data_IF_925273041268
#
_entry.id   IF_925273041268
#
_cell.length_a   1.000
_cell.length_b   1.000
_cell.length_c   1.000
_cell.angle_alpha   90.00
_cell.angle_beta   90.00
_cell.angle_gamma   90.00
#
_symmetry.space_group_name_H-M   'P 1'
#
loop_
_entity.id
_entity.type
_entity.pdbx_description
1 polymer ?
#
# COMPACT_ATOMS: atom_id res chain seq x y z
N UNK A 1 -43.83 10.62 22.13
CA UNK A 1 -42.54 11.57 22.63
C UNK A 1 -41.76 10.97 21.38
N UNK A 2 -41.53 12.07 20.28
CA UNK A 2 -40.90 11.72 19.45
C UNK A 2 -39.02 11.93 19.83
N UNK A 3 -38.37 10.57 19.36
CA UNK A 3 -36.53 10.61 19.96
C UNK A 3 -36.30 11.55 19.04
N UNK A 4 -35.46 12.84 19.14
CA UNK A 4 -34.73 13.50 18.57
C UNK A 4 -33.75 12.48 18.25
N UNK A 5 -33.48 12.28 17.17
CA UNK A 5 -32.05 11.74 16.75
C UNK A 5 -31.02 12.48 16.80
N UNK A 6 -29.88 11.89 17.44
CA UNK A 6 -29.06 12.63 18.20
C UNK A 6 -27.94 13.08 16.70
N UNK A 7 -27.47 14.46 17.14
CA UNK A 7 -26.47 14.99 16.05
C UNK A 7 -25.31 14.04 15.51
N UNK A 8 -25.17 14.29 14.06
CA UNK A 8 -23.67 13.56 13.55
C UNK A 8 -22.70 13.98 14.64
N UNK A 9 -22.18 15.14 14.83
CA UNK A 9 -21.43 15.82 15.78
C UNK A 9 -21.25 14.62 17.40
N UNK A 10 -22.83 14.45 17.78
CA UNK A 10 -22.92 13.54 19.25
C UNK A 10 -22.46 12.18 18.82
N UNK A 11 -23.00 11.80 18.10
CA UNK A 11 -22.91 10.21 17.33
C UNK A 11 -21.27 10.18 17.05
N UNK A 12 -20.66 10.58 16.76
CA UNK A 12 -18.76 10.86 16.27
C UNK A 12 -18.37 10.90 17.11
N UNK A 13 -18.74 12.03 18.54
CA UNK A 13 -17.86 11.72 19.82
C UNK A 13 -18.02 10.82 20.83
N UNK A 14 -19.71 10.02 20.50
CA UNK A 14 -19.80 8.89 21.10
C UNK A 14 -19.23 7.76 20.55
N UNK A 15 -18.70 7.18 18.97
CA UNK A 15 -17.88 6.79 18.78
C UNK A 15 -16.39 6.82 19.20
N UNK A 16 -15.64 8.00 19.43
CA UNK A 16 -14.40 8.63 19.59
C UNK A 16 -14.40 7.61 20.87
N UNK A 17 -14.98 8.12 22.13
CA UNK A 17 -15.43 8.21 23.58
C UNK A 17 -15.79 6.34 23.77
N UNK A 18 -15.96 5.54 22.66
CA UNK A 18 -15.77 4.25 22.96
C UNK A 18 -14.73 3.89 23.18
N UNK A 19 -14.96 2.92 24.59
CA UNK A 19 -14.07 2.15 25.09
C UNK A 19 -13.08 1.02 24.14
N UNK A 20 -13.67 0.67 23.12
CA UNK A 20 -12.96 0.27 21.97
C UNK A 20 -12.22 0.72 21.19
N UNK A 21 -12.26 2.35 21.33
CA UNK A 21 -11.15 3.15 20.37
C UNK A 21 -9.96 3.61 20.92
N UNK A 22 -9.94 3.11 22.19
CA UNK A 22 -9.19 3.92 23.49
C UNK A 22 -8.13 2.93 23.51
N UNK A 23 -9.24 1.95 23.74
CA UNK A 23 -8.03 0.45 23.84
C UNK A 23 -7.14 -0.21 22.34
N UNK A 24 -7.69 1.02 21.38
CA UNK A 24 -7.13 0.82 19.78
C UNK A 24 -5.87 1.79 19.94
N UNK A 25 -5.97 3.00 20.07
CA UNK A 25 -5.23 3.86 20.30
C UNK A 25 -3.86 3.28 21.37
N UNK A 26 -4.98 2.75 22.43
CA UNK A 26 -3.28 2.16 23.48
C UNK A 26 -2.17 1.29 22.62
N UNK A 27 -3.21 0.10 22.31
CA UNK A 27 -2.52 -1.11 21.48
C UNK A 27 -1.53 0.15 20.44
N UNK A 28 -1.40 0.56 19.17
CA UNK A 28 -1.26 1.24 18.20
C UNK A 28 0.23 2.20 18.84
N UNK A 29 -0.34 2.52 20.04
CA UNK A 29 1.38 3.55 20.63
C UNK A 29 1.83 2.95 21.24
N UNK A 30 1.74 1.81 21.66
CA UNK A 30 2.98 0.59 22.09
C UNK A 30 3.20 0.07 20.78
N UNK A 31 2.92 -0.44 19.83
CA UNK A 31 3.34 -0.92 18.52
C UNK A 31 4.34 0.14 17.84
N UNK A 32 4.09 1.26 17.92
CA UNK A 32 4.77 2.19 17.79
C UNK A 32 6.40 3.03 18.41
N UNK A 33 6.17 1.87 19.50
CA UNK A 33 7.55 2.69 20.65
C UNK A 33 8.65 1.13 19.86
N UNK A 34 7.42 -0.23 19.97
CA UNK A 34 8.55 -1.11 19.16
C UNK A 34 8.70 -1.26 17.98
N UNK A 35 8.34 -0.23 16.88
CA UNK A 35 8.56 0.00 15.68
C UNK A 35 9.71 1.05 15.62
N UNK A 36 9.92 2.09 16.47
CA UNK A 36 11.21 2.72 16.96
C UNK A 36 12.35 2.20 16.85
N UNK A 37 12.48 0.62 17.66
CA UNK A 37 13.00 0.12 18.36
C UNK A 37 13.93 -0.36 17.33
N UNK A 38 12.87 -1.57 16.53
CA UNK A 38 13.42 -2.55 15.55
C UNK A 38 13.77 -1.80 14.38
N UNK A 39 13.24 -0.68 14.15
CA UNK A 39 13.68 0.80 13.01
C UNK A 39 15.05 1.03 13.07
N UNK A 40 15.82 1.27 14.41
CA UNK A 40 16.75 1.75 14.77
C UNK A 40 18.21 0.32 14.15
N UNK A 41 17.96 -0.51 15.14
CA UNK A 41 18.40 -2.23 15.22
C UNK A 41 18.61 -2.56 13.25
N UNK A 42 16.86 -2.40 12.35
CA UNK A 42 17.49 -2.52 11.14
C UNK A 42 18.03 -1.69 10.29
N UNK A 43 17.96 -0.49 10.67
CA UNK A 43 18.51 0.74 9.82
C UNK A 43 20.11 0.19 9.82
N UNK A 44 20.90 0.01 11.04
CA UNK A 44 21.81 -0.02 11.38
C UNK A 44 23.03 -1.46 11.11
N UNK A 45 21.99 -2.22 10.45
CA UNK A 45 22.51 -3.54 9.73
C UNK A 45 22.42 -2.59 8.27
N UNK A 46 23.81 -2.74 7.47
CA UNK A 46 24.10 -2.63 5.97
C UNK A 46 23.97 -3.43 4.91
N UNK A 47 23.37 -4.54 5.16
CA UNK A 47 22.85 -5.48 4.59
C UNK A 47 21.26 -5.67 4.19
N UNK A 48 20.63 -4.64 5.25
CA UNK A 48 18.93 -5.26 5.77
C UNK A 48 18.74 -3.68 4.79
N UNK A 49 19.03 -2.43 5.15
CA UNK A 49 18.65 -1.15 4.76
C UNK A 49 18.25 -1.01 3.35
N UNK A 50 18.46 -1.95 2.21
CA UNK A 50 18.46 -1.53 1.23
C UNK A 50 16.54 -1.87 0.66
N UNK A 51 16.36 -2.45 1.59
CA UNK A 51 14.52 -2.52 1.24
C UNK A 51 13.33 -2.73 2.50
N UNK A 52 12.85 -1.78 2.57
CA UNK A 52 11.85 -1.55 3.57
C UNK A 52 10.54 -2.51 3.45
N UNK A 53 10.71 -3.04 2.46
CA UNK A 53 9.22 -3.99 2.06
C UNK A 53 10.15 -5.10 2.82
N UNK A 54 11.23 -5.21 2.99
CA UNK A 54 11.55 -6.82 3.56
C UNK A 54 11.64 -6.46 5.58
N UNK A 55 11.61 -5.52 5.91
CA UNK A 55 11.71 -5.07 7.04
C UNK A 55 9.79 -4.87 7.54
N UNK A 56 9.11 -4.41 6.67
CA UNK A 56 7.83 -4.74 6.81
C UNK A 56 7.16 -5.90 6.87
N UNK A 57 7.83 -7.06 5.87
CA UNK A 57 7.23 -8.65 5.48
C UNK A 57 7.96 -10.01 7.27
N UNK A 58 9.15 -9.07 7.42
CA UNK A 58 9.34 -10.05 8.77
C UNK A 58 9.14 -9.61 10.19
N UNK A 59 8.45 -8.29 10.13
CA UNK A 59 7.58 -7.89 11.55
C UNK A 59 6.44 -7.34 11.40
N UNK A 60 5.56 -8.15 10.34
CA UNK A 60 4.13 -8.11 9.78
C UNK A 60 3.55 -8.96 11.53
N UNK A 61 4.25 -9.83 12.10
CA UNK A 61 3.80 -10.69 13.15
C UNK A 61 3.69 -9.84 14.61
N UNK A 62 4.77 -9.07 14.19
CA UNK A 62 4.54 -8.19 15.47
C UNK A 62 4.18 -6.62 15.48
N UNK A 63 4.27 -6.28 14.45
CA UNK A 63 3.58 -4.73 13.84
C UNK A 63 2.44 -5.03 13.65
N UNK A 64 1.26 -5.49 13.61
CA UNK A 64 -0.15 -5.94 13.17
C UNK A 64 -0.89 -5.19 12.58
N UNK A 65 -1.07 -3.20 13.15
CA UNK A 65 -1.75 -2.47 12.70
C UNK A 65 -0.85 -1.24 11.45
N UNK A 66 0.65 -1.34 12.22
CA UNK A 66 1.74 -0.18 11.31
C UNK A 66 1.97 -1.57 10.21
N UNK A 67 2.49 -2.39 9.99
CA UNK A 67 2.44 -3.16 8.53
C UNK A 67 1.70 -3.51 8.12
N UNK A 68 -0.05 -3.34 8.15
CA UNK A 68 -0.79 -2.83 7.36
C UNK A 68 -1.32 -1.73 6.37
N UNK A 69 -1.00 -0.50 7.04
CA UNK A 69 -0.84 0.57 7.24
C UNK A 69 0.45 1.19 5.93
N UNK A 70 1.58 0.57 6.27
CA UNK A 70 2.86 0.71 6.01
C UNK A 70 3.09 -0.32 4.40
N UNK A 71 2.20 -1.13 3.91
CA UNK A 71 2.11 -1.63 2.97
C UNK A 71 1.16 -0.98 2.18
N UNK A 72 -0.05 -0.10 2.33
CA UNK A 72 -0.36 0.96 1.70
C UNK A 72 0.51 2.18 1.39
N UNK A 73 0.87 2.55 2.37
CA UNK A 73 2.30 3.63 1.89
C UNK A 73 3.15 3.65 1.28
N UNK A 74 3.44 2.90 1.53
CA UNK A 74 5.17 1.83 0.60
C UNK A 74 4.17 1.68 -1.16
N UNK A 75 3.16 1.10 -1.66
CA UNK A 75 2.26 1.07 -2.50
C UNK A 75 2.15 1.90 -3.26
N UNK A 76 1.97 3.28 -2.53
CA UNK A 76 2.10 4.72 -3.57
C UNK A 76 3.57 5.24 -4.19
N UNK A 77 3.48 5.10 -5.61
CA UNK A 77 4.28 5.65 -6.51
C UNK A 77 4.91 7.58 -5.95
N UNK A 78 6.16 7.59 -5.44
CA UNK A 78 6.25 8.86 -5.23
C UNK A 78 6.06 10.19 -6.33
N UNK A 79 6.24 9.63 -7.72
CA UNK A 79 5.87 10.32 -9.49
C UNK A 79 4.88 9.88 -10.04
N UNK A 80 4.24 10.39 -11.06
CA UNK A 80 3.25 10.36 -11.51
C UNK A 80 3.58 9.62 -13.17
N UNK A 81 4.92 9.34 -13.17
CA UNK A 81 5.76 8.71 -14.38
C UNK A 81 5.15 7.54 -14.50
N UNK A 82 5.09 6.61 -14.15
CA UNK A 82 4.30 5.35 -14.24
C UNK A 82 2.98 5.64 -15.66
N UNK A 83 2.14 6.45 -14.64
CA UNK A 83 0.90 7.13 -15.40
C UNK A 83 1.18 7.52 -16.47
N UNK A 84 2.33 8.55 -16.42
CA UNK A 84 2.42 9.76 -17.44
C UNK A 84 3.18 8.74 -18.60
N UNK A 85 3.86 7.45 -18.57
CA UNK A 85 4.17 6.48 -19.23
C UNK A 85 3.29 5.27 -20.06
N UNK A 86 2.34 5.24 -19.40
CA UNK A 86 1.18 4.39 -19.80
C UNK A 86 0.19 5.63 -21.07
N UNK A 87 -0.10 6.79 -20.19
CA UNK A 87 -0.86 7.91 -21.30
C UNK A 87 0.25 8.18 -22.59
N UNK A 88 1.06 8.13 -22.54
CA UNK A 88 2.33 8.44 -23.88
C UNK A 88 2.08 7.26 -24.78
N UNK A 89 2.15 5.76 -23.76
CA UNK A 89 2.26 5.04 -24.64
C UNK A 89 0.58 4.67 -25.26
N UNK A 90 -0.16 4.91 -24.66
CA UNK A 90 -2.10 4.58 -25.50
C UNK A 90 -2.03 5.87 -26.61
N UNK A 91 -1.44 6.89 -26.29
CA UNK A 91 -1.59 8.05 -27.08
C UNK A 91 -0.88 7.85 -28.35
N UNK A 92 0.31 7.54 -28.04
CA UNK A 92 0.99 6.67 -29.11
C UNK A 92 0.38 5.98 -30.39
N UNK A 93 -0.01 4.87 -29.89
CA UNK A 93 -0.89 3.10 -30.18
C UNK A 93 -2.19 4.29 -30.77
N UNK A 94 -3.07 5.03 -30.14
CA UNK A 94 -4.02 5.77 -30.28
C UNK A 94 -4.13 6.40 -31.74
N UNK A 95 -2.97 7.67 -31.96
CA UNK A 95 -2.84 7.84 -33.14
C UNK A 95 -2.19 7.54 -34.10
N UNK A 96 -2.11 6.09 -34.39
CA UNK A 96 -1.51 5.47 -35.24
C UNK A 96 -2.83 5.13 -36.97
N UNK A 97 -3.33 5.72 -37.42
CA UNK A 97 -4.15 5.59 -38.09
C UNK A 97 -4.31 3.97 -38.91
N UNK A 98 -3.28 3.25 -38.84
CA UNK A 98 -3.45 1.91 -38.84
C UNK A 98 -3.72 0.70 -37.92
N UNK A 99 -3.93 1.14 -36.88
CA UNK A 99 -4.59 0.22 -35.22
C UNK A 99 -5.69 0.27 -35.58
N UNK A 100 -7.06 -0.07 -35.78
CA UNK A 100 -7.98 0.08 -35.48
C UNK A 100 -8.47 -0.49 -33.84
N UNK A 101 -7.90 -0.18 -33.26
CA UNK A 101 -7.99 -0.28 -31.60
C UNK A 101 -9.03 0.61 -31.35
N UNK A 102 -10.11 -0.15 -30.55
CA UNK A 102 -11.21 0.79 -29.80
C UNK A 102 -10.44 0.98 -28.65
N UNK A 103 -10.77 2.25 -28.29
CA UNK A 103 -10.33 2.74 -26.69
C UNK A 103 -10.19 1.35 -25.63
N UNK A 104 -11.60 0.90 -25.62
CA UNK A 104 -11.29 -0.43 -24.83
C UNK A 104 -10.18 -1.71 -25.07
N UNK A 105 -9.90 -2.19 -25.97
CA UNK A 105 -8.87 -2.67 -26.41
C UNK A 105 -7.42 -2.47 -26.28
N UNK A 106 -7.30 -0.67 -26.59
CA UNK A 106 -6.40 -0.06 -26.54
C UNK A 106 -5.48 -0.01 -24.95
N UNK A 107 -7.08 -0.03 -24.18
CA UNK A 107 -6.98 -0.06 -22.51
C UNK A 107 -6.52 -0.94 -21.70
N UNK A 108 -7.09 -2.52 -22.40
CA UNK A 108 -6.56 -3.67 -22.19
C UNK A 108 -5.13 -3.71 -22.54
N UNK A 109 -4.97 -3.97 -23.76
CA UNK A 109 -3.47 -3.86 -24.47
C UNK A 109 -2.42 -2.79 -23.55
N UNK A 110 -2.65 -2.12 -23.19
CA UNK A 110 -2.16 -1.27 -21.80
C UNK A 110 -1.70 -1.95 -20.78
N UNK A 111 -2.80 -2.71 -20.41
CA UNK A 111 -2.57 -3.14 -18.89
C UNK A 111 -1.85 -4.34 -18.85
N UNK A 112 -2.38 -5.30 -20.29
CA UNK A 112 -1.27 -6.25 -20.70
C UNK A 112 -0.23 -6.44 -20.85
N UNK A 113 0.72 -5.11 -21.36
CA UNK A 113 1.75 -5.04 -21.51
C UNK A 113 2.58 -4.61 -20.10
N UNK A 114 1.97 -3.80 -19.25
CA UNK A 114 2.48 -3.56 -17.80
C UNK A 114 2.38 -4.54 -16.99
N UNK A 115 1.47 -5.80 -17.01
CA UNK A 115 0.99 -6.59 -15.93
C UNK A 115 2.09 -8.28 -16.90
N UNK A 116 2.18 -8.23 -17.92
CA UNK A 116 3.35 -9.55 -18.52
C UNK A 116 5.01 -9.21 -18.36
N UNK A 117 5.07 -7.83 -18.78
CA UNK A 117 6.45 -7.03 -18.53
C UNK A 117 7.00 -6.80 -17.32
N UNK A 118 6.24 -7.23 -16.58
CA UNK A 118 6.66 -6.94 -14.86
C UNK A 118 7.07 -9.09 -14.40
N UNK A 119 8.32 -9.60 -14.57
CA UNK A 119 8.72 -10.76 -14.29
C UNK A 119 8.02 -11.07 -12.78
N UNK A 120 7.71 -12.12 -12.79
CA UNK A 120 6.88 -13.27 -11.74
C UNK A 120 7.83 -13.18 -10.53
N UNK A 121 8.81 -12.75 -10.32
CA UNK A 121 9.82 -12.60 -9.21
C UNK A 121 9.49 -12.15 -7.82
N UNK A 122 8.11 -12.54 -7.54
CA UNK A 122 7.37 -12.25 -6.60
C UNK A 122 7.21 -13.32 -5.22
N UNK A 123 7.42 -14.51 -5.86
CA UNK A 123 6.84 -15.97 -4.77
C UNK A 123 7.63 -16.83 -4.28
N UNK A 124 8.86 -16.86 -5.14
CA UNK A 124 9.93 -17.72 -4.93
C UNK A 124 10.96 -17.81 -4.04
N UNK A 125 10.97 -16.50 -3.85
CA UNK A 125 12.36 -16.08 -2.58
C UNK A 125 12.25 -16.36 -0.78
N UNK A 126 11.69 -18.13 -0.75
CA UNK A 126 10.98 -18.19 0.85
C UNK A 126 11.91 -19.85 0.61
N UNK A 127 12.38 -20.39 -0.40
CA UNK A 127 12.68 -21.92 -0.11
C UNK A 127 14.20 -21.99 -1.26
N UNK A 128 15.15 -21.50 -0.74
CA UNK A 128 16.51 -22.00 -1.11
C UNK A 128 17.63 -21.06 -0.20
N UNK A 129 17.87 -21.49 0.70
CA UNK A 129 18.91 -21.37 1.73
C UNK A 129 19.07 -23.42 1.85
N UNK A 130 20.74 -23.89 1.79
CA UNK A 130 21.25 -24.48 2.04
C UNK A 130 21.94 -24.20 3.52
#
# INVERSE_FOLDING_TARGET
>A
MEKIKPSIFQQFLECVNSESYSSAITSLVEELKDYKALALKYSLNEEHGKNPLLFWKLNETVLLILAQISKKFLAVPSTSVASESAFSLSSFYGRKGRTRLSPESLSLSVFLKDKLSTPITGQVIALTQP
#
